data_IF_609011170401
#
_entry.id   IF_609011170401
#
_cell.length_a   1.000
_cell.length_b   1.000
_cell.length_c   1.000
_cell.angle_alpha   90.00
_cell.angle_beta   90.00
_cell.angle_gamma   90.00
#
_symmetry.space_group_name_H-M   'P 1'
#
loop_
_entity.id
_entity.type
_entity.pdbx_description
1 polymer ?
#
# COMPACT_ATOMS: atom_id res chain seq x y z
N UNK A 1 -24.37 63.39 26.86
CA UNK A 1 -24.81 63.56 25.16
C UNK A 1 -24.36 61.86 25.03
N UNK A 2 -25.39 61.58 24.63
CA UNK A 2 -26.08 59.76 24.53
C UNK A 2 -26.09 59.96 22.96
N UNK A 3 -24.84 58.93 22.81
CA UNK A 3 -24.63 59.07 21.23
C UNK A 3 -25.66 58.00 20.49
N UNK A 4 -26.63 58.16 19.17
CA UNK A 4 -27.58 57.59 18.66
C UNK A 4 -26.56 56.75 17.82
N UNK A 5 -26.41 55.20 18.35
CA UNK A 5 -25.96 54.14 16.75
C UNK A 5 -26.60 54.22 15.82
N UNK A 6 -26.01 54.52 14.53
CA UNK A 6 -26.89 54.57 13.18
C UNK A 6 -26.69 53.17 13.02
N UNK A 7 -28.04 52.88 12.47
CA UNK A 7 -28.11 51.40 12.49
C UNK A 7 -28.01 51.16 11.34
N UNK A 8 -27.18 49.85 11.26
CA UNK A 8 -27.33 48.78 9.31
C UNK A 8 -28.41 49.14 8.51
N UNK A 9 -27.92 49.40 7.26
CA UNK A 9 -28.77 49.48 6.25
C UNK A 9 -29.54 48.26 6.11
N UNK A 10 -30.69 47.81 5.76
CA UNK A 10 -31.03 46.44 4.47
C UNK A 10 -30.05 45.97 3.92
N UNK A 11 -30.00 47.12 2.50
CA UNK A 11 -29.24 46.98 1.76
C UNK A 11 -27.46 46.70 2.19
N UNK A 12 -26.90 47.03 2.97
CA UNK A 12 -25.55 46.63 3.29
C UNK A 12 -25.59 45.57 4.04
N UNK A 13 -26.40 45.05 4.86
CA UNK A 13 -26.26 43.37 5.08
C UNK A 13 -26.41 42.34 3.76
N UNK A 14 -27.32 43.36 2.79
CA UNK A 14 -27.39 41.97 1.77
C UNK A 14 -26.71 42.27 1.06
N UNK A 15 -25.63 43.45 0.77
CA UNK A 15 -24.34 43.58 0.04
C UNK A 15 -23.25 42.55 1.11
N UNK A 16 -23.24 42.26 2.05
CA UNK A 16 -22.42 41.87 2.59
C UNK A 16 -22.70 40.39 2.57
N UNK A 17 -23.66 39.64 2.87
CA UNK A 17 -24.22 38.40 2.46
C UNK A 17 -23.51 38.06 1.47
N UNK A 18 -24.07 38.93 0.68
CA UNK A 18 -23.69 38.45 -1.29
C UNK A 18 -22.30 38.07 -1.40
N UNK A 19 -21.33 39.40 -0.89
CA UNK A 19 -19.99 39.22 -1.06
C UNK A 19 -19.44 37.59 0.00
N UNK A 20 -20.42 37.29 0.69
CA UNK A 20 -19.64 36.27 1.92
C UNK A 20 -19.96 35.24 1.08
N UNK A 21 -21.14 35.13 0.50
CA UNK A 21 -21.85 33.68 -0.68
C UNK A 21 -20.78 33.76 -1.65
N UNK A 22 -20.43 34.53 -2.33
CA UNK A 22 -19.33 34.33 -3.79
C UNK A 22 -18.45 33.64 -3.00
N UNK A 23 -17.55 34.41 -1.59
CA UNK A 23 -16.15 34.09 -1.39
C UNK A 23 -16.28 32.49 -0.53
N UNK A 24 -17.48 32.06 -0.11
CA UNK A 24 -17.39 30.41 0.31
C UNK A 24 -17.76 29.62 -0.61
N UNK A 25 -18.55 30.13 -2.13
CA UNK A 25 -18.62 29.26 -3.23
C UNK A 25 -17.35 29.10 -3.93
N UNK A 26 -16.18 29.70 -3.72
CA UNK A 26 -15.44 29.70 -4.40
C UNK A 26 -14.11 29.04 -3.56
N UNK A 27 -13.95 29.48 -2.43
CA UNK A 27 -13.06 28.43 -1.45
C UNK A 27 -13.82 27.03 -1.44
N UNK A 28 -14.98 26.76 -1.04
CA UNK A 28 -15.46 25.46 -1.20
C UNK A 28 -15.03 24.78 -2.65
N UNK A 29 -15.18 25.58 -3.49
CA UNK A 29 -15.07 24.47 -5.08
C UNK A 29 -13.27 24.39 -5.31
N UNK A 30 -12.16 25.76 -4.63
CA UNK A 30 -10.51 25.00 -4.25
C UNK A 30 -10.79 23.80 -3.79
N UNK A 31 -11.40 23.70 -2.61
CA UNK A 31 -11.02 23.16 -1.26
C UNK A 31 -11.12 21.75 -1.81
N UNK A 32 -11.51 21.10 -2.99
CA UNK A 32 -12.14 19.97 -3.41
C UNK A 32 -11.33 19.88 -4.40
N UNK A 33 -10.62 20.40 -5.14
CA UNK A 33 -9.62 19.97 -6.07
C UNK A 33 -8.37 19.57 -4.87
N UNK A 34 -7.85 20.85 -4.06
CA UNK A 34 -7.09 20.68 -3.53
C UNK A 34 -6.74 18.57 -2.23
N UNK A 35 -7.87 18.72 -2.57
CA UNK A 35 -7.89 17.59 -1.01
C UNK A 35 -7.62 16.34 -2.14
N UNK A 36 -8.35 16.16 -3.49
CA UNK A 36 -8.05 15.30 -4.31
C UNK A 36 -6.58 14.96 -5.16
N UNK A 37 -5.95 16.37 -4.91
CA UNK A 37 -5.22 16.33 -5.57
C UNK A 37 -3.65 15.82 -4.51
N UNK A 38 -3.64 16.38 -3.04
CA UNK A 38 -3.10 15.83 -1.91
C UNK A 38 -3.31 14.25 -1.89
N UNK A 39 -4.28 13.51 -1.98
CA UNK A 39 -4.61 12.14 -1.96
C UNK A 39 -3.69 11.47 -3.01
N UNK A 40 -3.86 12.05 -4.11
CA UNK A 40 -2.96 11.19 -4.74
C UNK A 40 -1.29 11.12 -4.54
N UNK A 41 -1.16 12.62 -4.28
CA UNK A 41 0.18 12.85 -3.92
C UNK A 41 1.03 12.11 -3.26
N UNK A 42 -0.20 11.37 -1.83
CA UNK A 42 0.28 10.52 -0.68
C UNK A 42 0.54 9.60 -1.07
N UNK A 43 -0.37 9.05 -2.04
CA UNK A 43 -0.14 7.38 -2.98
C UNK A 43 1.33 7.13 -3.20
N UNK A 44 1.39 8.18 -3.95
CA UNK A 44 2.85 8.74 -4.93
C UNK A 44 3.78 8.57 -3.81
N UNK A 45 4.15 9.19 -3.30
CA UNK A 45 5.28 9.13 -2.09
C UNK A 45 5.03 7.77 -0.97
N UNK A 46 3.81 7.01 -0.90
CA UNK A 46 4.27 5.80 -0.33
C UNK A 46 4.45 4.92 -1.44
N UNK A 47 4.68 4.69 -2.57
CA UNK A 47 5.12 3.66 -3.61
C UNK A 47 6.13 4.06 -3.60
N UNK A 48 6.80 5.07 -3.98
CA UNK A 48 8.02 5.57 -3.71
C UNK A 48 8.97 5.30 -2.64
N UNK A 49 8.21 5.36 -1.47
CA UNK A 49 8.83 4.73 -0.20
C UNK A 49 8.74 2.92 0.41
N UNK A 50 7.67 2.19 -0.88
CA UNK A 50 7.49 0.77 -0.58
C UNK A 50 8.99 0.37 -1.95
N UNK A 51 9.06 1.66 -2.80
CA UNK A 51 9.84 0.86 -4.16
C UNK A 51 11.56 0.94 -3.15
N UNK A 52 11.23 2.21 -2.76
CA UNK A 52 12.93 2.47 -1.81
C UNK A 52 13.28 1.30 -0.85
N UNK A 53 12.00 0.76 -0.37
CA UNK A 53 11.98 -0.11 0.70
C UNK A 53 13.07 -1.72 0.35
N UNK A 54 11.89 -1.74 -0.87
CA UNK A 54 12.30 -3.30 -2.05
C UNK A 54 14.04 -3.10 -2.54
N UNK A 55 14.38 -2.13 -2.51
CA UNK A 55 15.32 -2.05 -3.41
C UNK A 55 16.44 -2.08 -2.10
N UNK A 56 16.30 -1.37 -1.30
CA UNK A 56 17.49 -1.83 0.04
C UNK A 56 17.37 -3.17 0.21
N UNK A 57 16.08 -3.62 -0.20
CA UNK A 57 16.11 -4.97 0.49
C UNK A 57 16.83 -5.62 -0.45
N UNK A 58 16.89 -5.84 -1.77
CA UNK A 58 17.46 -6.39 -2.73
C UNK A 58 19.41 -6.33 -2.38
N UNK A 59 19.58 -4.50 -2.27
CA UNK A 59 20.89 -4.60 -2.38
C UNK A 59 21.13 -4.91 -1.04
N UNK A 60 20.47 -5.23 0.16
CA UNK A 60 21.16 -6.01 1.19
C UNK A 60 21.09 -7.56 1.12
N UNK A 61 20.31 -8.41 0.50
CA UNK A 61 20.42 -9.58 0.09
C UNK A 61 21.73 -10.03 -0.99
N UNK A 62 21.94 -9.01 -1.76
CA UNK A 62 22.58 -9.27 -3.12
C UNK A 62 21.66 -9.89 -4.11
N UNK A 63 20.27 -9.70 -4.39
CA UNK A 63 19.48 -10.80 -5.27
C UNK A 63 18.45 -9.76 -5.13
N UNK A 64 17.64 -9.85 -6.21
CA UNK A 64 16.76 -9.55 -6.52
C UNK A 64 15.42 -10.48 -6.03
N UNK A 65 14.65 -9.52 -6.12
CA UNK A 65 13.25 -10.32 -4.99
C UNK A 65 12.43 -11.57 -6.04
N UNK A 66 12.32 -12.66 -5.81
CA UNK A 66 12.07 -14.15 -6.36
C UNK A 66 10.21 -14.07 -5.95
N UNK A 67 9.73 -14.16 -7.34
CA UNK A 67 8.44 -14.79 -6.87
C UNK A 67 8.19 -16.09 -7.93
N UNK A 68 7.21 -16.86 -6.98
CA UNK A 68 6.57 -18.17 -7.95
C UNK A 68 5.71 -17.84 -8.74
N UNK A 69 5.65 -18.05 -9.68
CA UNK A 69 4.57 -17.84 -10.64
C UNK A 69 3.34 -19.26 -10.46
N UNK A 70 2.07 -18.87 -10.49
CA UNK A 70 1.34 -20.19 -10.78
C UNK A 70 1.45 -21.12 -11.52
N UNK A 71 1.93 -22.42 -11.73
CA UNK A 71 1.33 -23.31 -12.22
C UNK A 71 0.26 -23.42 -13.21
N UNK A 72 0.00 -23.53 -13.93
CA UNK A 72 -1.68 -23.97 -14.87
C UNK A 72 -2.47 -25.18 -13.71
N UNK A 73 -1.58 -25.60 -13.03
CA UNK A 73 -2.35 -26.49 -12.30
C UNK A 73 -3.09 -26.19 -11.10
N UNK A 74 -3.05 -24.68 -10.89
CA UNK A 74 -3.59 -24.14 -9.55
C UNK A 74 -2.83 -24.65 -8.20
N UNK A 75 -2.10 -25.25 -7.80
CA UNK A 75 -1.17 -25.64 -7.21
C UNK A 75 0.19 -24.52 -6.44
N UNK A 76 -0.06 -23.70 -5.72
CA UNK A 76 0.95 -23.51 -4.98
C UNK A 76 1.74 -24.11 -4.30
N UNK A 77 3.29 -24.22 -4.98
CA UNK A 77 4.39 -25.05 -4.37
C UNK A 77 5.09 -23.86 -3.54
N UNK A 78 5.50 -24.93 -2.58
CA UNK A 78 6.39 -24.23 -1.12
C UNK A 78 7.72 -24.35 -0.84
N UNK A 79 7.97 -24.06 -1.82
CA UNK A 79 9.61 -23.80 -1.92
C UNK A 79 10.12 -23.10 -0.93
N UNK A 80 11.02 -22.63 -0.15
CA UNK A 80 11.68 -21.95 0.45
C UNK A 80 12.47 -20.76 0.07
N UNK A 81 12.99 -20.79 -1.35
CA UNK A 81 13.67 -19.85 -1.62
C UNK A 81 12.78 -18.72 -2.77
N UNK A 82 11.24 -18.93 -2.77
CA UNK A 82 10.17 -17.74 -2.95
C UNK A 82 10.11 -16.67 -1.89
N UNK A 83 10.58 -16.03 -2.10
CA UNK A 83 9.90 -14.42 -1.98
C UNK A 83 8.38 -14.08 -1.19
N UNK A 84 8.01 -14.09 -2.38
CA UNK A 84 6.68 -13.23 -2.70
C UNK A 84 6.32 -14.67 -3.52
N UNK A 85 4.61 -15.53 -2.92
CA UNK A 85 4.01 -16.52 -3.86
C UNK A 85 2.96 -15.56 -4.60
N UNK A 86 2.53 -15.58 -5.93
CA UNK A 86 1.39 -15.42 -6.76
C UNK A 86 0.70 -16.04 -6.57
N UNK A 87 -0.54 -15.52 -5.95
CA UNK A 87 -1.65 -15.84 -5.50
C UNK A 87 -3.17 -15.97 -6.61
N UNK A 88 -3.74 -16.91 -7.01
CA UNK A 88 -4.79 -17.02 -8.42
C UNK A 88 -5.79 -15.62 -8.09
N UNK A 89 -6.04 -15.22 -9.04
CA UNK A 89 -6.58 -13.99 -9.58
C UNK A 89 -7.93 -13.84 -8.49
N UNK A 90 -8.42 -14.86 -8.29
CA UNK A 90 -9.37 -14.84 -7.33
C UNK A 90 -9.08 -13.94 -5.84
N UNK A 91 -7.68 -13.93 -5.21
CA UNK A 91 -7.26 -13.39 -4.06
C UNK A 91 -6.12 -12.87 -4.36
N UNK A 92 -6.01 -11.39 -4.82
CA UNK A 92 -5.36 -10.37 -4.85
C UNK A 92 -4.70 -9.34 -4.59
N UNK A 93 -5.57 -9.82 -3.34
CA UNK A 93 -5.31 -9.13 -1.95
C UNK A 93 -4.06 -9.72 -0.90
N UNK A 94 -3.47 -10.57 -1.25
CA UNK A 94 -2.58 -11.10 0.25
C UNK A 94 -1.01 -11.26 -0.45
N UNK A 95 -0.61 -10.55 -1.27
CA UNK A 95 0.85 -10.14 -1.89
C UNK A 95 1.33 -9.46 -0.58
N UNK A 96 0.31 -8.07 -0.89
CA UNK A 96 0.78 -6.35 -0.21
C UNK A 96 1.49 -7.10 1.11
N UNK A 97 0.27 -7.82 2.38
CA UNK A 97 0.63 -8.30 3.83
C UNK A 97 2.07 -9.23 3.66
N UNK A 98 2.30 -9.91 2.33
CA UNK A 98 3.47 -10.99 2.73
C UNK A 98 4.81 -9.92 2.51
N UNK A 99 4.27 -9.24 1.46
CA UNK A 99 5.67 -8.37 1.16
C UNK A 99 5.95 -7.17 2.48
N UNK A 100 5.00 -6.29 2.98
CA UNK A 100 5.57 -6.28 3.87
C UNK A 100 6.05 -6.25 5.30
N UNK A 101 5.43 -7.74 5.77
CA UNK A 101 6.02 -8.75 6.29
C UNK A 101 7.48 -8.71 6.10
N UNK A 102 7.87 -9.24 4.69
CA UNK A 102 9.21 -9.41 4.20
C UNK A 102 10.03 -8.17 4.19
N UNK A 103 9.47 -7.30 3.93
CA UNK A 103 10.15 -5.84 4.17
C UNK A 103 10.44 -5.62 5.78
N UNK A 104 9.44 -5.61 6.54
CA UNK A 104 9.42 -5.10 8.01
C UNK A 104 10.78 -6.25 9.04
N UNK A 105 10.83 -7.61 7.99
CA UNK A 105 11.91 -8.41 8.69
C UNK A 105 13.13 -8.09 8.53
N UNK A 106 13.28 -6.48 7.77
CA UNK A 106 14.91 -6.26 7.10
C UNK A 106 15.02 -4.61 8.00
N UNK A 107 15.92 -4.99 8.61
CA UNK A 107 16.16 -3.54 10.04
C UNK A 107 16.12 -2.56 8.82
N UNK A 108 16.80 -2.31 7.55
CA UNK A 108 16.92 -1.27 6.76
C UNK A 108 15.56 -0.78 5.83
N UNK A 109 15.21 -2.03 5.34
CA UNK A 109 13.62 -1.58 4.44
C UNK A 109 12.79 -1.16 5.59
N UNK A 110 12.36 -1.60 6.94
CA UNK A 110 11.88 -0.99 7.69
C UNK A 110 11.74 0.18 7.88
N UNK A 111 13.08 1.02 8.33
CA UNK A 111 13.33 2.26 8.14
C UNK A 111 11.69 3.03 6.71
N UNK A 112 12.22 2.32 5.97
CA UNK A 112 11.37 3.07 4.85
C UNK A 112 9.87 3.38 4.65
N UNK A 113 9.66 2.35 5.56
CA UNK A 113 8.18 1.44 5.75
C UNK A 113 7.59 2.45 7.20
N UNK A 114 8.67 2.49 8.27
CA UNK A 114 8.33 3.36 9.13
C UNK A 114 8.10 4.82 8.49
N UNK A 115 8.33 5.36 7.31
CA UNK A 115 8.28 6.73 7.27
C UNK A 115 6.75 6.67 6.01
N UNK A 116 6.19 5.89 6.14
CA UNK A 116 4.63 5.54 5.24
C UNK A 116 3.85 6.01 6.25
N UNK A 117 2.84 6.92 5.26
CA UNK A 117 1.67 7.45 6.54
C UNK A 117 0.74 6.07 7.09
N UNK A 118 0.71 6.04 8.55
CA UNK A 118 -0.32 5.39 9.09
C UNK A 118 -1.36 4.74 8.90
N UNK A 119 -1.82 5.87 8.28
CA UNK A 119 -3.69 5.71 7.94
C UNK A 119 -4.18 5.07 6.38
N UNK A 120 -2.79 4.97 5.63
CA UNK A 120 -2.66 3.36 4.99
C UNK A 120 -2.17 2.55 5.18
N UNK A 121 -1.53 2.19 6.54
CA UNK A 121 -1.43 0.69 6.98
C UNK A 121 -2.50 0.50 7.84
N UNK A 122 -3.29 -0.65 7.50
CA UNK A 122 -4.21 -0.99 8.48
C UNK A 122 -4.23 -2.69 8.84
N UNK A 123 -4.42 -3.34 9.65
CA UNK A 123 -4.62 -4.27 10.36
C UNK A 123 -5.41 -5.11 9.86
N UNK A 124 -5.41 -6.14 9.42
CA UNK A 124 -6.26 -7.00 8.55
C UNK A 124 -5.97 -8.33 8.93
N UNK A 125 -7.38 -8.67 9.44
CA UNK A 125 -7.66 -10.36 10.03
C UNK A 125 -8.29 -10.49 11.23
N UNK A 126 -9.05 -11.44 11.60
CA UNK A 126 -9.77 -11.89 12.57
C UNK A 126 -8.59 -13.10 13.60
N UNK A 127 -9.13 -12.33 14.81
CA UNK A 127 -8.02 -13.73 15.84
C UNK A 127 -7.02 -13.87 15.89
N UNK A 128 -6.05 -14.40 15.57
CA UNK A 128 -4.54 -14.98 15.58
C UNK A 128 -3.94 -14.16 14.22
N UNK A 129 -4.38 -14.17 13.08
CA UNK A 129 -4.07 -14.18 12.14
C UNK A 129 -4.81 -12.63 10.90
N UNK A 130 -4.12 -11.63 12.17
CA UNK A 130 -3.96 -9.74 12.22
C UNK A 130 -2.58 -10.15 10.87
N UNK A 131 -2.72 -9.48 9.78
CA UNK A 131 -1.91 -9.09 9.18
C UNK A 131 -1.94 -7.52 8.30
N UNK A 132 -0.58 -6.69 8.57
CA UNK A 132 -0.56 -5.51 7.78
C UNK A 132 -0.72 -5.44 6.56
N UNK A 133 -1.76 -4.60 5.96
CA UNK A 133 -1.89 -4.71 4.44
C UNK A 133 -2.17 -2.91 4.14
N UNK A 134 -1.88 -2.52 3.19
CA UNK A 134 -1.90 -1.11 2.78
C UNK A 134 -3.44 -0.75 1.84
N UNK A 135 -3.68 -0.01 2.10
CA UNK A 135 -4.70 1.05 2.03
C UNK A 135 -5.04 2.03 1.57
N UNK A 136 -5.69 2.31 0.46
CA UNK A 136 -5.47 3.95 -0.41
C UNK A 136 -6.49 4.96 0.95
N UNK A 137 -6.57 5.83 0.34
CA UNK A 137 -6.98 7.43 0.83
C UNK A 137 -8.60 6.76 1.34
N UNK A 138 -8.75 6.20 0.18
CA UNK A 138 -10.20 5.68 -0.04
C UNK A 138 -10.91 4.49 1.09
N UNK A 139 -9.80 3.85 1.74
CA UNK A 139 -9.96 2.77 2.17
C UNK A 139 -9.99 1.14 1.86
N UNK A 140 -9.56 1.99 0.32
CA UNK A 140 -9.36 0.18 -0.62
C UNK A 140 -8.24 -0.49 -0.07
N UNK A 141 -8.17 -1.87 -0.47
CA UNK A 141 -7.16 -2.40 0.06
C UNK A 141 -6.27 -2.31 -1.62
N UNK A 142 -5.28 -2.31 -1.65
CA UNK A 142 -3.92 -1.81 -2.70
C UNK A 142 -3.71 -3.68 -3.00
N UNK A 143 -4.13 -4.03 -4.25
CA UNK A 143 -3.79 -4.93 -5.16
C UNK A 143 -2.31 -4.58 -5.35
N UNK A 144 -1.13 -6.13 -5.21
CA UNK A 144 0.41 -5.98 -5.51
C UNK A 144 0.25 -6.99 -6.03
N UNK A 145 0.53 -6.97 -7.50
CA UNK A 145 1.50 -7.68 -8.78
C UNK A 145 2.16 -8.17 -8.11
N UNK A 146 2.73 -9.17 -8.60
CA UNK A 146 4.18 -9.85 -8.04
C UNK A 146 5.08 -8.75 -8.33
N UNK A 147 6.11 -8.14 -7.96
CA UNK A 147 7.16 -7.79 -8.40
C UNK A 147 8.83 -8.55 -8.07
N UNK A 148 9.62 -8.16 -8.72
CA UNK A 148 11.10 -8.69 -8.97
C UNK A 148 11.25 -9.92 -10.33
N UNK A 149 11.99 -10.61 -10.10
CA UNK A 149 12.45 -11.94 -11.22
C UNK A 149 11.34 -13.38 -10.53
N UNK A 150 10.79 -13.62 -12.17
CA UNK A 150 10.36 -14.81 -11.70
C UNK A 150 11.26 -16.11 -11.72
N UNK A 151 11.08 -16.92 -10.58
CA UNK A 151 11.53 -18.45 -10.33
C UNK A 151 12.28 -18.69 -11.69
N UNK A 152 13.36 -19.30 -11.92
CA UNK A 152 13.89 -19.97 -13.29
C UNK A 152 13.28 -21.84 -12.82
N UNK A 153 13.62 -21.83 -13.68
CA UNK A 153 12.92 -23.66 -13.74
C UNK A 153 13.68 -24.35 -13.25
N UNK A 154 15.21 -23.75 -13.78
CA UNK A 154 16.53 -24.63 -13.02
C UNK A 154 16.49 -24.15 -11.60
N UNK A 155 16.60 -22.99 -10.88
CA UNK A 155 16.35 -23.29 -8.93
C UNK A 155 15.10 -23.57 -8.47
N UNK A 156 13.88 -23.47 -9.83
CA UNK A 156 12.63 -24.88 -9.28
C UNK A 156 13.66 -25.85 -9.24
N UNK A 157 14.06 -26.69 -10.02
CA UNK A 157 14.15 -27.70 -10.44
C UNK A 157 15.05 -28.60 -9.28
N UNK A 158 16.41 -27.55 -9.01
CA UNK A 158 17.00 -27.94 -7.94
C UNK A 158 16.60 -27.84 -6.16
N UNK A 159 16.20 -26.90 -6.04
CA UNK A 159 15.11 -26.58 -4.85
C UNK A 159 14.04 -28.13 -4.91
N UNK A 160 13.76 -28.55 -5.36
CA UNK A 160 12.60 -29.54 -5.56
C UNK A 160 13.78 -30.76 -5.67
N UNK A 161 15.30 -30.82 -5.90
CA UNK A 161 15.94 -31.82 -5.55
C UNK A 161 16.28 -31.65 -4.15
N UNK A 162 16.78 -30.59 -3.64
CA UNK A 162 17.04 -30.78 -2.30
C UNK A 162 15.85 -31.00 -1.49
N UNK A 163 14.63 -30.60 -1.95
CA UNK A 163 13.57 -30.79 -0.79
C UNK A 163 13.27 -32.38 -0.61
N UNK A 164 13.75 -33.08 -1.86
CA UNK A 164 13.50 -34.75 -2.29
C UNK A 164 13.98 -35.65 -1.49
N UNK A 165 15.13 -34.66 -0.33
CA UNK A 165 15.88 -35.76 0.63
C UNK A 165 14.69 -36.38 1.76
N UNK A 166 13.45 -36.08 1.50
CA UNK A 166 12.24 -36.51 2.08
C UNK A 166 12.54 -38.21 1.83
N UNK A 167 13.46 -39.36 2.70
CA UNK A 167 13.36 -40.66 2.56
C UNK A 167 12.62 -41.45 1.67
N UNK A 168 12.98 -42.25 0.95
CA UNK A 168 12.88 -43.12 0.47
C UNK A 168 11.70 -44.28 1.20
N UNK A 169 10.43 -43.69 0.45
CA UNK A 169 9.64 -44.97 0.81
C UNK A 169 9.93 -45.84 0.28
N UNK A 170 10.97 -46.51 1.77
CA UNK A 170 10.58 -48.17 1.63
C UNK A 170 9.39 -48.64 1.03
N UNK A 171 9.58 -49.97 -0.28
CA UNK A 171 9.24 -51.06 -0.57
C UNK A 171 7.79 -51.02 0.17
#
# INVERSE_FOLDING_TARGET
MKRIPTGFTLVELLVVIGIIAILASMVLAVSSGILATSERKQVEDTFTLLDKAIHELELTRGQELVFSRIPKSGTTDELTFYDIKELPPSTPAYIMPELLKLLMNNDRSREFISKINPDFLKRTGTGTNVVLDLVDPWGKRIAVVPCGRPATEREMRDAYRAGSTKTPVSA
#
